data_IF_769873155376
#
_entry.id   IF_769873155376
#
_cell.length_a   1.000
_cell.length_b   1.000
_cell.length_c   1.000
_cell.angle_alpha   90.00
_cell.angle_beta   90.00
_cell.angle_gamma   90.00
#
_symmetry.space_group_name_H-M   'P 1'
#
loop_
_entity.id
_entity.type
_entity.pdbx_description
1 polymer ?
#
# COMPACT_ATOMS: atom_id res chain seq x y z
N UNK A 1 22.63 -5.08 25.37
CA UNK A 1 22.91 -5.04 23.71
C UNK A 1 24.33 -4.33 23.34
N UNK A 2 25.20 -4.40 22.50
CA UNK A 2 26.04 -3.52 22.36
C UNK A 2 25.01 -2.59 21.29
N UNK A 3 25.85 -1.37 20.79
CA UNK A 3 24.88 -0.63 20.04
C UNK A 3 25.75 -0.82 18.83
N UNK A 4 25.73 -1.24 17.56
CA UNK A 4 25.44 -1.22 16.56
C UNK A 4 26.02 -0.07 15.97
N UNK A 5 26.23 -0.16 14.65
CA UNK A 5 26.45 1.54 13.39
C UNK A 5 26.27 0.85 12.44
N UNK A 6 24.92 1.14 11.65
CA UNK A 6 24.04 0.54 10.26
C UNK A 6 24.21 1.86 9.38
N UNK A 7 24.10 0.66 8.15
CA UNK A 7 24.54 1.94 6.99
C UNK A 7 23.29 1.54 6.24
N UNK A 8 22.28 2.73 5.81
CA UNK A 8 20.99 2.14 5.24
C UNK A 8 21.32 3.35 3.87
N UNK A 9 21.39 2.46 2.54
CA UNK A 9 22.12 2.84 1.23
C UNK A 9 20.52 3.13 0.18
N UNK A 10 20.03 4.44 0.05
CA UNK A 10 18.77 4.69 -0.47
C UNK A 10 17.76 5.36 0.90
N UNK A 11 17.43 6.51 0.38
CA UNK A 11 16.94 7.17 1.41
C UNK A 11 15.49 7.43 0.61
N UNK A 12 15.08 6.08 0.27
CA UNK A 12 13.17 6.07 -0.32
C UNK A 12 12.51 6.03 1.33
N UNK A 13 11.51 5.80 1.14
CA UNK A 13 10.43 5.24 1.72
C UNK A 13 10.72 4.29 2.69
N UNK A 14 11.12 3.13 2.00
CA UNK A 14 11.55 1.76 2.92
C UNK A 14 12.86 2.37 3.51
N UNK A 15 13.80 3.11 3.15
CA UNK A 15 15.45 3.32 3.53
C UNK A 15 15.19 4.57 4.76
N UNK A 16 13.86 4.90 4.56
CA UNK A 16 13.53 6.27 5.66
C UNK A 16 13.24 5.62 6.94
N UNK A 17 12.06 4.51 6.90
CA UNK A 17 11.28 3.79 7.68
C UNK A 17 12.36 2.82 8.62
N UNK A 18 13.38 2.43 7.33
CA UNK A 18 13.81 0.98 8.41
C UNK A 18 15.26 1.76 8.77
N UNK A 19 15.65 3.09 8.30
CA UNK A 19 17.15 3.71 9.04
C UNK A 19 16.26 4.47 10.42
N UNK A 20 15.23 4.74 10.84
CA UNK A 20 14.82 5.51 11.78
C UNK A 20 14.28 4.45 12.78
N UNK A 21 13.52 3.50 12.22
CA UNK A 21 13.12 2.54 13.37
C UNK A 21 14.44 2.20 14.12
N UNK A 22 15.79 1.74 13.27
CA UNK A 22 17.02 1.54 13.66
C UNK A 22 17.66 2.20 14.79
N UNK A 23 17.73 3.25 14.83
CA UNK A 23 17.85 4.69 15.73
C UNK A 23 16.89 4.99 16.81
N UNK A 24 16.06 4.23 16.50
CA UNK A 24 14.78 4.79 17.97
C UNK A 24 15.22 3.56 18.77
N UNK A 25 16.15 1.84 17.85
CA UNK A 25 16.22 1.00 19.01
C UNK A 25 17.40 1.71 19.29
N UNK A 26 18.21 2.53 19.45
CA UNK A 26 19.06 3.09 20.02
C UNK A 26 20.53 2.54 19.30
N UNK A 27 20.15 2.30 18.06
CA UNK A 27 21.30 1.82 16.98
C UNK A 27 22.21 3.39 16.67
N UNK A 28 23.42 3.32 16.42
CA UNK A 28 23.78 5.00 15.74
C UNK A 28 23.45 4.15 14.11
N UNK A 29 23.47 4.73 13.07
CA UNK A 29 22.45 5.21 11.90
C UNK A 29 23.33 6.03 11.27
N UNK A 30 23.73 5.50 10.03
CA UNK A 30 24.54 6.55 8.50
C UNK A 30 23.34 6.23 7.27
N UNK A 31 22.11 7.27 7.11
CA UNK A 31 21.87 7.08 5.91
C UNK A 31 21.67 8.28 4.53
N UNK A 32 22.83 7.10 3.98
CA UNK A 32 23.34 7.65 2.97
C UNK A 32 22.51 7.83 1.57
N UNK A 33 22.30 8.50 1.11
CA UNK A 33 21.86 8.74 -0.28
C UNK A 33 23.05 9.37 -1.29
N UNK A 34 22.92 8.76 -2.53
CA UNK A 34 23.81 9.04 -3.63
C UNK A 34 23.27 11.16 -4.28
N UNK A 35 21.74 11.35 -4.11
CA UNK A 35 21.34 12.17 -4.54
C UNK A 35 21.06 13.26 -3.21
N UNK A 36 21.90 14.36 -3.48
CA UNK A 36 22.01 15.14 -2.24
C UNK A 36 20.52 15.74 -1.70
N UNK A 37 19.58 16.22 -3.30
CA UNK A 37 18.60 16.90 -2.94
C UNK A 37 17.80 15.88 -2.08
N UNK A 38 17.48 13.92 -2.30
CA UNK A 38 16.94 13.30 -1.24
C UNK A 38 17.49 13.53 0.02
N UNK A 39 18.80 13.65 0.40
CA UNK A 39 19.32 14.18 2.09
C UNK A 39 18.59 15.49 2.29
N UNK A 40 18.69 16.51 1.36
CA UNK A 40 18.26 18.48 1.96
C UNK A 40 16.93 18.02 2.02
N UNK A 41 15.89 17.17 1.48
CA UNK A 41 14.56 17.14 1.61
C UNK A 41 14.26 16.30 2.75
N UNK A 42 15.04 15.68 3.22
CA UNK A 42 14.64 14.65 4.25
C UNK A 42 15.51 15.86 5.92
N UNK A 43 16.38 16.38 5.34
CA UNK A 43 16.81 17.47 6.66
C UNK A 43 15.63 18.42 6.97
N UNK A 44 15.04 18.44 6.02
CA UNK A 44 13.76 19.75 5.59
C UNK A 44 12.61 19.07 6.29
N UNK A 45 12.19 17.79 6.46
CA UNK A 45 11.21 17.29 7.18
C UNK A 45 10.37 16.77 5.64
N UNK A 46 10.64 17.24 4.29
CA UNK A 46 9.91 16.64 3.06
C UNK A 46 10.12 15.21 2.92
N UNK A 47 8.83 14.40 2.83
CA UNK A 47 8.70 13.14 2.54
C UNK A 47 7.83 13.08 1.39
N UNK A 48 7.78 11.74 0.53
CA UNK A 48 7.05 11.52 -0.35
C UNK A 48 6.07 10.64 -0.52
N UNK A 49 5.40 10.44 1.08
CA UNK A 49 4.70 9.82 1.70
C UNK A 49 4.41 10.40 3.34
N UNK A 50 2.92 10.43 3.79
CA UNK A 50 2.59 10.57 5.26
C UNK A 50 2.82 9.57 5.73
N UNK A 51 4.15 9.41 6.66
CA UNK A 51 4.64 8.38 7.75
C UNK A 51 4.15 8.64 9.14
N UNK A 52 3.12 8.20 9.87
CA UNK A 52 3.43 8.87 11.43
C UNK A 52 4.74 8.33 11.96
N UNK A 53 5.05 9.44 12.53
CA UNK A 53 6.85 9.57 13.74
C UNK A 53 7.39 9.71 12.72
N UNK A 54 7.67 9.81 11.90
CA UNK A 54 8.80 9.88 11.30
C UNK A 54 9.18 11.91 10.68
N UNK A 55 8.07 12.84 10.59
CA UNK A 55 8.10 14.04 10.42
C UNK A 55 8.97 14.72 11.59
N UNK A 56 8.15 13.49 12.81
CA UNK A 56 8.59 14.16 14.36
C UNK A 56 10.32 13.95 14.28
N UNK A 57 10.66 12.95 14.17
CA UNK A 57 11.53 12.05 14.71
C UNK A 57 12.72 13.19 13.53
N UNK A 58 12.29 13.96 12.25
CA UNK A 58 13.98 14.57 11.72
C UNK A 58 13.11 16.25 12.18
N UNK A 59 12.45 16.11 13.30
CA UNK A 59 12.61 17.93 13.62
C UNK A 59 13.34 17.98 14.53
N UNK A 60 13.20 16.98 15.55
CA UNK A 60 14.42 16.54 16.54
C UNK A 60 15.61 15.50 16.40
N UNK A 61 16.01 15.47 15.36
CA UNK A 61 17.18 14.53 15.16
C UNK A 61 18.05 14.38 16.13
N UNK A 62 18.38 12.48 16.64
CA UNK A 62 18.91 12.36 17.39
C UNK A 62 20.44 12.23 16.75
N UNK A 63 21.18 12.67 18.17
CA UNK A 63 23.15 12.24 17.81
C UNK A 63 23.32 10.89 17.07
N UNK A 64 22.68 9.73 17.58
CA UNK A 64 23.04 8.57 16.50
C UNK A 64 22.64 8.19 15.21
N UNK A 65 22.04 9.71 14.81
CA UNK A 65 21.35 9.38 12.91
C UNK A 65 22.39 10.43 12.12
N UNK A 66 22.47 9.72 11.39
CA UNK A 66 23.55 10.56 10.80
C UNK A 66 22.79 10.48 9.38
N UNK A 67 22.67 11.72 8.61
CA UNK A 67 22.12 11.82 7.11
C UNK A 67 23.61 12.21 5.84
N UNK A 68 23.99 11.80 5.18
CA UNK A 68 25.09 11.61 4.44
C UNK A 68 24.79 11.61 2.88
N UNK A 69 25.73 11.97 2.04
CA UNK A 69 25.69 12.02 0.01
C UNK A 69 27.21 11.54 0.03
N UNK A 70 28.31 11.29 1.45
CA UNK A 70 29.09 10.50 1.24
C UNK A 70 29.60 9.22 1.47
N UNK A 71 29.55 8.50 0.70
CA UNK A 71 29.55 6.81 0.59
C UNK A 71 30.88 6.92 1.67
N UNK A 72 31.61 7.25 1.83
CA UNK A 72 32.98 7.02 2.27
C UNK A 72 32.52 6.44 3.88
N UNK A 73 31.26 7.57 4.33
CA UNK A 73 31.23 7.52 5.41
C UNK A 73 30.47 5.81 6.53
N UNK A 74 29.77 5.02 5.56
CA UNK A 74 29.51 3.71 5.34
C UNK A 74 30.88 3.18 6.27
N UNK A 75 31.98 3.10 5.86
CA UNK A 75 33.38 2.69 6.20
C UNK A 75 33.18 2.14 7.68
N UNK A 76 32.35 3.02 8.50
CA UNK A 76 32.14 2.84 9.97
C UNK A 76 31.11 1.71 10.56
N UNK A 77 30.11 1.48 9.63
CA UNK A 77 29.27 0.24 9.45
C UNK A 77 29.56 -0.77 9.74
N UNK A 78 29.31 -1.78 11.12
CA UNK A 78 28.94 -2.92 11.06
C UNK A 78 28.00 -3.72 10.15
N UNK A 79 27.20 -3.29 9.51
CA UNK A 79 26.59 -3.85 8.24
C UNK A 79 26.05 -2.88 7.67
N UNK A 80 25.84 -3.27 6.04
CA UNK A 80 24.90 -2.08 5.67
C UNK A 80 23.62 -2.57 4.65
N UNK A 81 22.56 -1.98 4.84
CA UNK A 81 21.28 -2.54 4.00
C UNK A 81 20.81 -1.58 2.94
N UNK A 82 20.94 -1.92 1.75
CA UNK A 82 20.64 -1.76 0.21
C UNK A 82 19.00 -1.01 -0.14
N UNK A 83 18.31 0.12 0.60
CA UNK A 83 17.03 -0.13 0.68
C UNK A 83 16.63 0.74 -0.47
N UNK A 84 17.31 0.87 -1.45
CA UNK A 84 16.44 1.92 -2.67
C UNK A 84 15.24 1.28 -3.19
N UNK A 85 14.38 2.22 -3.80
CA UNK A 85 13.03 1.57 -4.39
C UNK A 85 13.66 0.84 -5.67
N UNK A 86 12.79 -0.18 -5.97
CA UNK A 86 13.23 -0.87 -7.54
C UNK A 86 12.08 -0.24 -8.29
N UNK A 87 12.17 0.39 -9.18
CA UNK A 87 11.00 1.25 -10.38
C UNK A 87 10.47 0.24 -11.34
N UNK A 88 9.48 0.51 -11.41
CA UNK A 88 8.35 0.02 -12.38
C UNK A 88 8.31 0.44 -13.36
N UNK A 89 8.57 -0.15 -14.83
CA UNK A 89 8.15 0.29 -16.11
C UNK A 89 6.77 -0.18 -16.24
N UNK A 90 6.08 0.01 -17.24
CA UNK A 90 4.61 0.63 -17.97
C UNK A 90 4.24 -1.04 -18.07
N UNK A 91 5.41 -1.99 -18.28
CA UNK A 91 4.63 -3.33 -18.69
C UNK A 91 4.21 -4.19 -17.37
N UNK A 92 4.64 -3.88 -16.03
CA UNK A 92 4.97 -4.15 -14.93
C UNK A 92 6.57 -4.68 -14.52
N UNK A 93 7.08 -4.87 -15.32
CA UNK A 93 8.73 -5.18 -15.25
C UNK A 93 9.18 -4.65 -13.80
N UNK A 94 10.23 -5.10 -12.56
CA UNK A 94 10.65 -4.45 -12.11
C UNK A 94 11.74 -4.08 -12.50
N UNK A 95 12.76 -2.81 -12.29
CA UNK A 95 13.91 -2.19 -12.98
C UNK A 95 14.76 -2.83 -11.52
N UNK A 96 15.94 -3.60 -11.32
CA UNK A 96 16.58 -3.73 -10.51
C UNK A 96 18.33 -3.06 -11.04
N UNK A 97 18.05 -2.25 -11.62
CA UNK A 97 19.39 -1.81 -12.10
C UNK A 97 19.66 -0.76 -11.26
N UNK A 98 18.60 0.36 -10.27
CA UNK A 98 18.87 1.08 -9.09
C UNK A 98 19.86 0.23 -7.51
N UNK A 99 19.03 -0.84 -7.73
CA UNK A 99 19.87 -1.90 -6.56
C UNK A 99 21.14 -2.21 -7.29
N UNK A 100 21.48 -2.68 -8.21
CA UNK A 100 22.60 -2.97 -7.93
C UNK A 100 23.64 -2.18 -8.58
N UNK A 101 23.31 -0.56 -8.64
CA UNK A 101 24.29 0.54 -8.53
C UNK A 101 24.70 0.80 -6.97
N UNK A 102 23.62 0.58 -6.10
CA UNK A 102 23.66 1.28 -4.90
C UNK A 102 25.04 0.09 -4.33
N UNK A 103 24.36 -1.78 -4.60
CA UNK A 103 25.28 -2.98 -4.39
C UNK A 103 26.68 -2.71 -4.55
N UNK A 104 26.80 -2.02 -6.14
CA UNK A 104 28.27 -2.43 -5.91
C UNK A 104 29.09 -0.82 -5.88
N UNK A 105 28.65 0.14 -5.75
CA UNK A 105 29.04 1.74 -4.57
C UNK A 105 29.04 1.19 -3.37
N UNK A 106 28.46 0.59 -2.38
CA UNK A 106 28.71 0.01 -1.41
C UNK A 106 30.14 -0.67 -0.75
N UNK A 107 29.98 -2.35 -1.89
CA UNK A 107 30.77 -2.93 -2.28
C UNK A 107 32.17 -2.84 -2.44
N UNK A 108 32.70 -1.82 -2.82
CA UNK A 108 33.68 -1.22 -3.75
C UNK A 108 33.96 -0.39 -2.05
N UNK A 109 33.38 0.13 -1.54
CA UNK A 109 33.97 0.98 -0.17
C UNK A 109 33.99 0.79 1.02
N UNK A 110 33.05 -0.44 1.26
CA UNK A 110 32.93 -0.72 2.75
C UNK A 110 34.23 -2.41 2.73
N UNK A 111 34.47 -2.49 3.66
CA UNK A 111 35.67 -3.44 3.89
C UNK A 111 34.66 -5.00 3.67
N UNK A 112 35.26 -6.44 3.19
CA UNK A 112 34.69 -7.42 2.25
C UNK A 112 33.83 -8.20 3.64
N UNK A 113 34.45 -8.17 4.54
CA UNK A 113 33.89 -8.97 5.67
C UNK A 113 32.51 -7.81 6.36
N UNK A 114 32.21 -6.74 5.94
CA UNK A 114 30.77 -6.31 6.19
C UNK A 114 30.09 -6.58 5.40
N UNK A 115 28.80 -7.08 6.39
CA UNK A 115 27.80 -7.59 5.42
C UNK A 115 27.06 -6.68 4.61
N UNK A 116 26.53 -7.00 3.51
CA UNK A 116 25.39 -6.02 2.94
C UNK A 116 23.89 -6.89 2.54
N UNK A 117 23.40 -6.77 3.15
CA UNK A 117 22.10 -6.62 3.12
C UNK A 117 21.08 -6.35 2.22
N UNK A 118 20.19 -6.80 0.87
CA UNK A 118 19.46 -6.44 0.16
C UNK A 118 18.06 -6.25 0.98
N UNK A 119 17.64 -5.23 1.24
CA UNK A 119 16.41 -4.58 1.96
C UNK A 119 15.36 -4.36 0.22
N UNK A 120 15.35 -4.04 -0.85
CA UNK A 120 14.75 -3.45 -1.91
C UNK A 120 14.26 -4.50 -2.73
N UNK A 121 13.20 -4.36 -3.23
CA UNK A 121 12.19 -5.66 -3.64
C UNK A 121 12.89 -6.32 -4.82
N UNK A 122 13.50 -6.86 -5.08
CA UNK A 122 14.09 -7.86 -6.68
C UNK A 122 13.36 -8.99 -6.67
N UNK A 123 13.43 -9.25 -7.99
CA UNK A 123 13.39 -10.58 -8.43
C UNK A 123 13.69 -11.78 -8.22
N UNK A 124 13.36 -12.78 -8.35
CA UNK A 124 14.13 -14.25 -7.30
C UNK A 124 15.19 -14.56 -8.18
N UNK A 125 16.74 -14.68 -7.65
CA UNK A 125 17.46 -14.98 -8.20
C UNK A 125 18.55 -13.94 -8.72
N UNK A 126 17.92 -12.56 -8.38
CA UNK A 126 19.00 -11.39 -8.18
C UNK A 126 20.12 -11.44 -7.24
N UNK A 127 19.26 -11.98 -5.60
CA UNK A 127 20.92 -11.82 -4.67
C UNK A 127 21.68 -12.47 -5.08
N UNK A 128 21.50 -14.06 -5.45
CA UNK A 128 22.41 -14.89 -6.10
C UNK A 128 23.53 -14.87 -7.17
N UNK A 129 22.55 -13.83 -7.98
CA UNK A 129 23.72 -13.47 -9.03
C UNK A 129 24.87 -12.13 -8.58
N UNK A 130 24.45 -11.54 -7.84
CA UNK A 130 25.49 -10.67 -6.98
C UNK A 130 26.10 -11.25 -5.70
N UNK A 131 25.75 -12.23 -5.24
CA UNK A 131 26.43 -12.50 -4.41
C UNK A 131 27.99 -13.28 -4.77
N UNK A 132 28.14 -13.48 -6.34
CA UNK A 132 28.96 -14.45 -6.66
C UNK A 132 30.16 -13.35 -6.69
N UNK A 133 29.89 -11.94 -6.04
CA UNK A 133 31.26 -10.78 -6.28
C UNK A 133 31.12 -10.43 -5.05
N UNK A 134 30.66 -10.96 -3.52
CA UNK A 134 30.72 -10.01 -2.45
C UNK A 134 29.66 -11.44 -1.69
N UNK A 135 30.96 -12.66 -1.01
CA UNK A 135 30.36 -13.81 -0.47
C UNK A 135 29.46 -13.53 1.33
N UNK A 136 29.77 -11.95 1.81
CA UNK A 136 28.79 -11.44 3.12
C UNK A 136 27.33 -10.53 2.24
N UNK A 137 27.05 -11.10 1.58
CA UNK A 137 25.46 -10.52 0.85
C UNK A 137 24.66 -11.64 1.27
N UNK A 138 23.68 -11.00 2.13
CA UNK A 138 21.97 -11.51 2.56
C UNK A 138 20.96 -10.77 1.83
N UNK A 139 19.52 -11.06 1.86
CA UNK A 139 18.51 -10.50 1.41
C UNK A 139 17.50 -11.08 2.90
N UNK A 140 17.07 -9.76 2.88
CA UNK A 140 15.62 -9.11 3.77
C UNK A 140 14.42 -9.40 3.36
N UNK A 141 13.54 -9.53 3.34
CA UNK A 141 12.21 -9.56 2.66
C UNK A 141 11.53 -8.30 3.74
N UNK A 142 11.19 -7.18 3.22
CA UNK A 142 10.32 -6.08 4.07
C UNK A 142 9.24 -6.26 3.47
N UNK A 143 8.15 -5.72 5.04
CA UNK A 143 6.83 -6.00 4.52
C UNK A 143 6.09 -4.42 4.93
N UNK A 144 6.89 -3.60 4.80
CA UNK A 144 6.27 -2.31 5.20
C UNK A 144 4.84 -1.75 4.16
N UNK A 145 4.07 -1.14 5.14
CA UNK A 145 3.06 -0.64 4.59
C UNK A 145 2.59 0.36 4.91
N UNK A 146 2.08 1.48 3.41
CA UNK A 146 2.20 3.28 3.52
C UNK A 146 1.35 3.28 4.66
N UNK A 147 1.40 4.23 5.76
CA UNK A 147 1.09 5.03 6.66
C UNK A 147 1.01 3.80 7.93
N UNK A 148 2.01 2.89 8.11
CA UNK A 148 2.08 1.97 8.98
C UNK A 148 3.63 1.82 8.90
N UNK A 149 4.84 2.19 8.12
CA UNK A 149 5.70 1.57 7.91
C UNK A 149 6.89 1.93 8.85
N UNK A 150 6.80 2.56 9.43
CA UNK A 150 8.15 3.00 10.71
C UNK A 150 7.48 1.97 12.03
N UNK A 151 6.03 2.33 12.10
CA UNK A 151 5.19 0.88 13.00
C UNK A 151 5.89 -0.30 12.78
N UNK A 152 5.60 -0.76 11.56
CA UNK A 152 6.24 -2.39 11.52
C UNK A 152 7.69 -2.58 11.18
N UNK A 153 8.50 -1.64 11.02
CA UNK A 153 10.04 -1.54 11.16
C UNK A 153 10.09 -1.64 12.44
N UNK A 154 9.74 -0.91 13.33
CA UNK A 154 10.03 -1.41 15.24
C UNK A 154 9.09 -2.81 15.43
N UNK A 155 8.50 -2.70 14.83
CA UNK A 155 7.90 -4.08 15.52
C UNK A 155 7.15 -5.12 14.47
N UNK A 156 8.03 -5.46 13.95
CA UNK A 156 8.26 -6.48 12.52
C UNK A 156 7.21 -8.02 13.18
N UNK A 157 6.23 -8.78 12.23
CA UNK A 157 6.16 -10.24 12.90
C UNK A 157 6.98 -10.71 12.57
N UNK A 158 7.81 -10.74 11.72
CA UNK A 158 8.76 -12.08 11.57
C UNK A 158 9.65 -11.69 10.30
N UNK A 159 11.40 -12.13 10.58
CA UNK A 159 11.96 -11.55 9.46
C UNK A 159 12.22 -13.25 8.50
N UNK A 160 12.29 -12.93 7.30
CA UNK A 160 12.84 -13.89 6.09
C UNK A 160 13.86 -13.12 5.81
N UNK A 161 14.99 -13.99 5.70
CA UNK A 161 16.09 -13.97 5.29
C UNK A 161 16.80 -14.60 4.32
N UNK A 162 17.36 -14.49 3.06
CA UNK A 162 17.66 -15.32 2.28
C UNK A 162 19.05 -15.63 2.39
N UNK A 163 19.63 -16.66 1.98
CA UNK A 163 20.99 -16.94 2.54
C UNK A 163 21.58 -17.94 1.26
N UNK A 164 22.93 -17.86 1.11
CA UNK A 164 23.24 -18.49 -0.58
C UNK A 164 22.75 -20.21 0.32
N UNK A 165 23.02 -20.78 1.54
CA UNK A 165 22.94 -21.42 1.73
C UNK A 165 22.15 -21.85 3.33
N UNK A 166 20.89 -22.15 3.33
CA UNK A 166 20.03 -22.05 4.54
C UNK A 166 21.05 -22.69 6.02
N UNK A 167 21.71 -23.32 5.63
CA UNK A 167 22.09 -23.91 6.86
C UNK A 167 23.30 -23.70 7.27
N UNK A 168 24.42 -22.10 6.56
CA UNK A 168 25.18 -21.06 6.92
C UNK A 168 24.97 -20.54 8.34
N UNK A 169 26.21 -20.41 8.81
CA UNK A 169 25.77 -19.33 9.85
C UNK A 169 25.72 -17.94 9.26
N UNK A 170 24.53 -17.06 10.37
CA UNK A 170 24.55 -15.76 9.75
C UNK A 170 26.18 -15.28 10.68
N UNK A 171 26.46 -13.53 9.77
CA UNK A 171 27.24 -13.19 10.42
C UNK A 171 26.86 -12.72 11.77
N UNK A 172 27.19 -12.65 12.53
CA UNK A 172 27.76 -11.95 14.00
C UNK A 172 26.55 -10.89 14.23
N UNK A 173 27.43 -9.96 13.49
CA UNK A 173 26.65 -8.63 13.57
C UNK A 173 24.89 -8.42 13.25
N UNK A 174 24.84 -9.16 12.28
CA UNK A 174 23.72 -9.08 11.63
C UNK A 174 22.36 -10.02 12.11
N UNK A 175 23.20 -11.63 13.05
CA UNK A 175 22.47 -12.05 13.81
C UNK A 175 21.85 -10.92 14.91
N UNK A 176 22.97 -9.83 16.01
CA UNK A 176 22.74 -9.22 16.71
C UNK A 176 21.87 -7.93 16.87
N UNK A 177 21.51 -7.63 15.11
CA UNK A 177 20.76 -6.42 14.49
C UNK A 177 19.57 -7.47 14.52
N UNK A 178 19.00 -8.31 14.22
CA UNK A 178 17.87 -9.23 13.85
C UNK A 178 17.22 -9.51 14.99
N UNK A 179 18.10 -9.79 16.20
CA UNK A 179 17.86 -10.61 17.64
C UNK A 179 16.95 -8.64 18.58
N UNK A 180 17.38 -7.49 17.77
CA UNK A 180 16.39 -6.25 18.46
C UNK A 180 15.16 -6.22 18.01
N UNK A 181 14.34 -7.32 16.47
CA UNK A 181 13.08 -7.14 16.10
C UNK A 181 12.51 -7.79 17.16
N UNK A 182 13.14 -8.93 18.30
CA UNK A 182 12.08 -9.79 19.04
C UNK A 182 11.41 -10.92 17.94
N UNK A 183 11.20 -10.89 17.05
CA UNK A 183 10.16 -11.67 16.44
C UNK A 183 10.77 -12.92 15.54
N UNK A 184 9.77 -14.17 15.54
CA UNK A 184 10.98 -15.29 14.86
C UNK A 184 11.74 -14.84 13.42
N UNK A 185 12.92 -15.66 13.26
CA UNK A 185 13.52 -15.59 12.43
C UNK A 185 13.15 -16.74 11.47
N UNK A 186 13.02 -16.73 10.05
CA UNK A 186 13.07 -17.76 9.45
C UNK A 186 14.25 -17.70 8.35
N UNK A 187 14.70 -18.78 8.19
CA UNK A 187 16.25 -18.37 6.83
C UNK A 187 15.28 -19.38 5.93
N UNK A 188 15.82 -19.35 4.72
CA UNK A 188 15.77 -19.81 3.56
C UNK A 188 16.97 -19.83 2.57
N UNK A 189 16.92 -20.27 1.32
CA UNK A 189 17.96 -19.52 0.28
C UNK A 189 17.25 -18.31 -0.03
N UNK A 190 18.45 -17.57 -1.16
CA UNK A 190 18.16 -16.15 -1.49
C UNK A 190 16.49 -16.49 -2.53
N UNK A 191 16.40 -17.66 -3.30
CA UNK A 191 14.96 -17.37 -4.33
C UNK A 191 13.74 -17.54 -3.87
N UNK A 192 13.69 -18.23 -2.49
CA UNK A 192 13.33 -18.51 -1.41
C UNK A 192 12.08 -17.47 -0.79
N UNK A 193 13.21 -16.52 -0.68
CA UNK A 193 13.34 -15.37 0.67
C UNK A 193 12.21 -14.44 -0.14
N UNK A 194 13.11 -14.38 -1.98
CA UNK A 194 12.47 -12.98 -2.63
C UNK A 194 11.39 -13.40 -3.15
N UNK A 195 11.07 -15.08 -3.48
CA UNK A 195 9.53 -15.39 -4.12
C UNK A 195 8.66 -15.26 -2.66
N UNK A 196 8.86 -15.37 -1.31
CA UNK A 196 8.03 -15.30 0.03
C UNK A 196 7.73 -13.39 -0.04
N UNK A 197 8.35 -12.71 -0.43
CA UNK A 197 7.63 -11.03 -0.50
C UNK A 197 7.01 -11.44 -1.87
N UNK A 198 6.73 -11.66 -3.16
CA UNK A 198 5.33 -11.58 -4.57
C UNK A 198 4.66 -12.61 -3.75
N UNK A 199 4.67 -13.95 -3.19
CA UNK A 199 4.04 -14.99 -2.64
C UNK A 199 2.56 -14.33 -1.79
N UNK A 200 3.62 -13.14 -0.74
CA UNK A 200 2.20 -12.35 0.09
C UNK A 200 1.46 -11.57 -0.24
N UNK A 201 1.50 -11.11 -1.54
CA UNK A 201 1.12 -10.13 -2.27
C UNK A 201 -0.02 -10.87 -3.34
N UNK A 202 0.27 -12.16 -3.57
CA UNK A 202 -0.23 -12.91 -4.67
C UNK A 202 -1.51 -13.29 -3.96
N UNK A 203 -1.58 -14.02 -2.55
CA UNK A 203 -2.43 -14.44 -1.61
C UNK A 203 -3.36 -13.36 -1.15
N UNK A 204 -2.56 -11.89 -1.08
CA UNK A 204 -3.40 -10.82 -0.85
C UNK A 204 -4.83 -10.26 -1.45
N UNK A 205 -4.06 -10.74 -3.07
CA UNK A 205 -4.83 -10.20 -4.44
C UNK A 205 -5.68 -11.39 -4.16
N UNK A 206 -5.34 -12.77 -4.24
CA UNK A 206 -6.51 -13.75 -4.48
C UNK A 206 -7.57 -13.71 -3.47
N UNK A 207 -6.76 -12.96 -2.38
CA UNK A 207 -8.69 -13.28 -1.02
C UNK A 207 -9.31 -12.64 -1.22
N UNK A 208 -8.72 -10.70 -1.97
CA UNK A 208 -9.50 -9.47 -2.53
C UNK A 208 -10.42 -10.20 -3.85
N UNK A 209 -9.88 -10.61 -4.76
CA UNK A 209 -10.56 -11.07 -5.97
C UNK A 209 -11.80 -12.30 -5.54
N UNK A 210 -11.51 -12.99 -4.26
CA UNK A 210 -12.62 -14.42 -3.91
C UNK A 210 -13.56 -13.39 -3.33
N UNK A 211 -13.03 -12.36 -2.01
CA UNK A 211 -13.63 -11.69 -1.29
C UNK A 211 -14.96 -10.97 -2.43
N UNK A 212 -14.37 -10.08 -3.01
CA UNK A 212 -15.59 -9.02 -4.17
C UNK A 212 -15.99 -10.21 -5.18
N UNK A 213 -15.85 -11.25 -5.41
CA UNK A 213 -16.81 -12.28 -6.18
C UNK A 213 -17.74 -12.39 -5.55
N UNK A 214 -17.83 -12.82 -4.17
CA UNK A 214 -18.51 -13.57 -3.33
C UNK A 214 -19.63 -12.41 -2.96
N UNK A 215 -18.70 -11.30 -2.63
CA UNK A 215 -19.98 -10.37 -2.34
C UNK A 215 -20.76 -9.62 -3.09
N UNK A 216 -20.39 -9.39 -4.48
CA UNK A 216 -20.91 -9.27 -5.67
C UNK A 216 -22.43 -10.36 -5.58
N UNK A 217 -22.20 -11.39 -5.86
CA UNK A 217 -23.28 -12.68 -5.85
C UNK A 217 -23.94 -12.49 -4.46
N UNK A 218 -23.24 -12.21 -3.33
CA UNK A 218 -24.32 -12.03 -2.15
C UNK A 218 -25.56 -11.24 -2.44
N UNK A 219 -25.13 -10.02 -3.38
CA UNK A 219 -25.79 -8.74 -3.14
C UNK A 219 -27.17 -9.00 -4.02
N UNK A 220 -27.04 -10.32 -5.18
CA UNK A 220 -28.18 -10.64 -6.57
C UNK A 220 -28.90 -11.98 -5.18
N UNK A 221 -28.20 -12.79 -4.48
CA UNK A 221 -28.52 -14.05 -3.67
C UNK A 221 -29.61 -13.67 -2.83
N UNK A 222 -29.33 -12.09 -2.45
CA UNK A 222 -30.22 -11.53 -1.50
C UNK A 222 -29.67 -12.35 0.22
N UNK A 223 -28.30 -12.12 0.04
CA UNK A 223 -27.40 -13.03 1.23
C UNK A 223 -26.69 -11.43 1.66
N UNK A 224 -26.16 -11.63 3.33
CA UNK A 224 -25.51 -10.77 3.58
C UNK A 224 -23.83 -10.81 3.67
N UNK A 225 -22.95 -10.40 2.67
CA UNK A 225 -21.68 -10.97 2.48
C UNK A 225 -21.15 -10.48 3.99
N UNK A 226 -21.29 -9.53 5.19
CA UNK A 226 -20.47 -9.13 6.35
C UNK A 226 -20.71 -9.76 7.26
N UNK A 227 -21.92 -10.61 7.23
CA UNK A 227 -22.18 -11.98 8.37
C UNK A 227 -21.77 -13.27 7.57
N UNK A 228 -21.65 -13.15 6.09
CA UNK A 228 -20.71 -14.69 5.84
C UNK A 228 -19.26 -14.34 6.14
N UNK A 229 -18.85 -13.03 5.88
CA UNK A 229 -17.28 -12.72 6.19
C UNK A 229 -17.02 -13.02 7.66
N UNK A 230 -17.63 -12.68 8.92
CA UNK A 230 -17.33 -13.06 10.44
C UNK A 230 -17.61 -14.18 10.14
N UNK A 231 -18.29 -15.18 9.91
CA UNK A 231 -17.80 -16.71 10.03
C UNK A 231 -17.14 -17.46 9.00
N UNK A 232 -16.46 -16.52 8.30
CA UNK A 232 -15.14 -16.95 7.50
C UNK A 232 -14.46 -16.45 8.33
N UNK A 233 -13.95 -15.79 9.16
CA UNK A 233 -12.55 -15.21 10.09
C UNK A 233 -12.73 -16.30 11.03
N UNK A 234 -13.80 -17.03 11.45
CA UNK A 234 -13.78 -18.06 12.65
C UNK A 234 -13.23 -19.16 11.83
N UNK A 235 -12.83 -19.38 11.05
CA UNK A 235 -12.51 -21.04 10.60
C UNK A 235 -11.24 -20.63 10.00
N UNK A 236 -10.42 -21.53 10.92
CA UNK A 236 -9.29 -21.66 11.26
C UNK A 236 -8.36 -21.57 10.03
N UNK A 237 -8.71 -22.11 8.77
CA UNK A 237 -8.32 -22.20 7.44
C UNK A 237 -8.05 -21.23 6.93
N UNK A 238 -8.91 -20.29 6.99
CA UNK A 238 -9.04 -18.74 6.80
C UNK A 238 -8.20 -17.76 7.54
N UNK A 239 -8.97 -17.41 8.71
CA UNK A 239 -8.17 -16.37 9.93
C UNK A 239 -8.99 -15.50 10.23
N UNK A 240 -8.76 -14.90 11.18
CA UNK A 240 -8.85 -13.28 11.38
C UNK A 240 -8.42 -12.66 10.51
N UNK A 241 -7.31 -12.25 10.22
CA UNK A 241 -7.00 -11.09 9.17
C UNK A 241 -6.89 -11.40 7.34
N UNK A 242 -7.70 -12.62 6.69
CA UNK A 242 -8.02 -12.48 5.75
C UNK A 242 -9.22 -11.44 5.59
N UNK A 243 -8.34 -11.00 4.23
CA UNK A 243 -9.19 -9.65 3.29
C UNK A 243 -10.29 -9.94 2.82
N UNK A 244 -10.94 -10.11 3.64
CA UNK A 244 -12.64 -10.57 3.81
C UNK A 244 -13.51 -9.11 3.85
N UNK A 245 -13.30 -7.95 3.41
CA UNK A 245 -13.94 -6.58 3.45
C UNK A 245 -13.95 -6.54 1.88
N UNK A 246 -15.52 -6.68 1.58
CA UNK A 246 -15.68 -6.24 -0.22
C UNK A 246 -15.40 -5.00 -0.26
N UNK A 247 -14.65 -4.60 -2.05
CA UNK A 247 -14.34 -3.40 -2.08
C UNK A 247 -14.03 -3.07 -3.35
N UNK A 248 -13.60 -1.68 -4.14
CA UNK A 248 -13.71 -1.72 -5.07
C UNK A 248 -11.95 -2.66 -6.57
N UNK A 249 -11.85 -3.33 -5.49
CA UNK A 249 -10.86 -4.15 -6.34
C UNK A 249 -9.49 -4.31 -6.03
N UNK A 250 -8.27 -4.43 -6.43
CA UNK A 250 -7.22 -4.33 -6.12
C UNK A 250 -6.38 -2.82 -6.36
N UNK A 251 -6.54 -2.15 -4.96
CA UNK A 251 -5.98 -0.82 -5.06
C UNK A 251 -4.64 -0.75 -5.02
N UNK A 252 -3.89 0.39 -5.50
CA UNK A 252 -2.58 0.80 -5.12
C UNK A 252 -1.47 -0.30 -6.38
N UNK A 253 -0.43 0.24 -6.52
CA UNK A 253 0.93 0.06 -7.50
C UNK A 253 1.16 -1.34 -7.13
N UNK A 254 1.76 -1.74 -5.89
CA UNK A 254 2.21 -2.53 -5.34
C UNK A 254 1.92 -4.03 -5.65
N UNK A 255 0.67 -4.58 -4.89
CA UNK A 255 0.08 -5.33 -5.14
C UNK A 255 0.12 -6.05 -6.63
N UNK A 256 -0.89 -4.79 -7.66
CA UNK A 256 -0.79 -5.38 -9.13
C UNK A 256 0.47 -5.75 -9.89
N UNK A 257 2.07 -4.52 -9.40
CA UNK A 257 3.35 -5.09 -9.83
C UNK A 257 3.05 -6.15 -9.64
N UNK A 258 3.44 -7.12 -8.37
CA UNK A 258 3.69 -7.90 -8.14
C UNK A 258 2.75 -9.30 -8.13
N UNK A 259 1.96 -9.36 -8.55
CA UNK A 259 0.84 -10.18 -9.38
C UNK A 259 1.27 -10.16 -10.67
N UNK A 260 1.22 -8.63 -11.34
CA UNK A 260 2.01 -9.25 -13.01
C UNK A 260 3.21 -9.82 -13.36
N UNK A 261 4.26 -9.64 -12.57
CA UNK A 261 5.53 -9.95 -12.04
C UNK A 261 6.03 -11.43 -11.99
N UNK A 262 4.70 -11.97 -11.19
CA UNK A 262 4.82 -13.32 -11.04
C UNK A 262 4.07 -14.19 -12.52
N UNK A 263 3.07 -13.12 -13.29
CA UNK A 263 2.24 -13.78 -14.19
C UNK A 263 4.10 -13.79 -15.61
N UNK A 264 4.49 -12.54 -15.57
CA UNK A 264 5.55 -12.79 -16.59
C UNK A 264 6.86 -14.17 -16.25
N UNK A 265 7.20 -14.06 -14.73
CA UNK A 265 7.89 -15.76 -14.65
C UNK A 265 7.30 -16.41 -14.45
N UNK A 266 6.15 -17.25 -14.31
CA UNK A 266 5.43 -18.38 -14.61
C UNK A 266 5.27 -17.99 -16.36
N UNK A 267 5.26 -17.27 -17.08
CA UNK A 267 5.43 -17.53 -18.26
C UNK A 267 6.71 -18.02 -19.13
N UNK A 268 8.13 -17.47 -18.38
CA UNK A 268 9.58 -17.62 -18.73
C UNK A 268 9.57 -18.82 -18.43
N UNK A 269 9.32 -19.31 -17.07
CA UNK A 269 9.66 -20.88 -16.79
C UNK A 269 8.21 -21.71 -17.08
N UNK A 270 7.78 -21.47 -18.26
CA UNK A 270 6.46 -22.55 -18.45
C UNK A 270 5.56 -22.90 -17.64
N UNK A 271 5.29 -22.22 -16.20
CA UNK A 271 4.29 -22.31 -15.64
C UNK A 271 2.77 -21.64 -15.95
N UNK A 272 1.72 -22.23 -15.55
CA UNK A 272 0.23 -21.54 -15.41
C UNK A 272 0.31 -20.50 -14.55
N UNK A 273 -0.12 -19.46 -15.24
CA UNK A 273 -0.74 -17.82 -14.71
C UNK A 273 -1.75 -17.90 -15.08
N UNK A 274 -2.99 -18.38 -15.44
CA UNK A 274 -4.13 -18.10 -15.65
C UNK A 274 -4.84 -17.65 -14.57
N UNK A 275 -4.80 -17.72 -13.51
CA UNK A 275 -5.26 -17.22 -12.27
C UNK A 275 -4.98 -15.83 -12.06
N UNK A 276 -4.31 -15.46 -12.57
CA UNK A 276 -3.41 -13.97 -12.75
C UNK A 276 -4.54 -12.82 -13.17
N UNK A 277 -4.54 -13.44 -14.44
CA UNK A 277 -5.35 -13.33 -15.51
C UNK A 277 -6.71 -12.60 -14.86
N UNK A 278 -7.46 -13.97 -13.70
CA UNK A 278 -8.52 -14.35 -13.81
C UNK A 278 -8.77 -12.50 -12.81
N UNK A 279 -7.69 -12.69 -11.75
CA UNK A 279 -7.41 -11.73 -10.77
C UNK A 279 -8.02 -10.40 -11.13
N UNK A 280 -6.48 -9.98 -12.49
CA UNK A 280 -6.57 -8.94 -13.09
C UNK A 280 -8.44 -8.49 -13.71
N UNK A 281 -8.65 -9.30 -14.11
CA UNK A 281 -9.69 -9.10 -14.78
C UNK A 281 -10.69 -8.49 -13.58
N UNK A 282 -11.24 -9.79 -12.70
CA UNK A 282 -12.09 -9.44 -11.45
C UNK A 282 -11.94 -7.83 -10.91
N UNK A 283 -10.79 -7.74 -11.00
CA UNK A 283 -10.18 -6.18 -10.52
C UNK A 283 -10.88 -5.63 -11.11
N UNK A 284 -10.84 -5.62 -12.47
CA UNK A 284 -11.51 -4.17 -13.28
C UNK A 284 -12.69 -4.63 -13.13
N UNK A 285 -13.70 -5.34 -13.40
CA UNK A 285 -14.38 -5.60 -12.63
C UNK A 285 -15.34 -4.85 -11.39
N UNK A 286 -14.65 -5.46 -10.67
CA UNK A 286 -15.19 -4.80 -9.21
C UNK A 286 -14.68 -2.80 -9.34
N UNK A 287 -13.43 -2.65 -9.61
CA UNK A 287 -13.29 -1.06 -9.91
C UNK A 287 -14.77 -0.52 -10.46
N UNK A 288 -15.00 -0.70 -11.56
CA UNK A 288 -16.35 -0.70 -12.25
C UNK A 288 -17.66 -0.30 -11.90
N UNK A 289 -17.64 -0.99 -10.52
CA UNK A 289 -18.98 -0.99 -9.17
C UNK A 289 -19.47 0.07 -9.68
N UNK A 290 -18.68 1.45 -9.27
CA UNK A 290 -19.12 2.75 -8.77
C UNK A 290 -19.93 3.47 -10.65
N UNK A 291 -19.35 3.15 -11.95
CA UNK A 291 -20.48 3.51 -12.85
C UNK A 291 -21.49 2.19 -13.10
N UNK A 292 -21.57 1.05 -12.82
CA UNK A 292 -22.42 0.48 -12.77
C UNK A 292 -23.59 1.01 -12.21
N UNK A 293 -23.36 1.23 -10.74
CA UNK A 293 -24.49 1.92 -9.67
C UNK A 293 -25.09 3.59 -10.51
N UNK A 294 -23.82 4.26 -10.82
CA UNK A 294 -24.35 5.30 -11.41
C UNK A 294 -25.52 5.65 -12.89
N UNK A 295 -25.18 4.13 -13.63
CA UNK A 295 -25.26 3.99 -14.66
C UNK A 295 -27.46 3.35 -14.30
N UNK A 296 -27.59 2.73 -13.28
CA UNK A 296 -28.41 2.81 -12.85
C UNK A 296 -29.36 3.82 -12.07
N UNK A 297 -28.82 4.81 -11.40
CA UNK A 297 -29.33 5.87 -10.83
C UNK A 297 -29.80 7.11 -11.73
N UNK A 298 -28.53 7.53 -12.25
CA UNK A 298 -28.76 8.84 -13.27
C UNK A 298 -30.07 9.24 -13.87
N UNK A 299 -30.59 7.49 -14.20
CA UNK A 299 -31.90 8.16 -15.15
C UNK A 299 -33.00 8.26 -14.13
N UNK A 300 -32.73 8.28 -12.56
CA UNK A 300 -34.10 8.55 -11.79
C UNK A 300 -33.99 9.84 -10.95
N UNK A 301 -32.96 10.37 -11.32
CA UNK A 301 -32.99 12.02 -11.26
C UNK A 301 -32.49 12.88 -12.02
N UNK A 302 -33.37 13.90 -11.92
CA UNK A 302 -33.69 14.90 -13.07
C UNK A 302 -31.96 15.55 -12.75
N UNK A 303 -31.59 16.33 -14.05
CA UNK A 303 -30.62 16.62 -13.80
C UNK A 303 -29.12 16.60 -12.46
N UNK A 304 -28.71 15.65 -12.65
CA UNK A 304 -28.26 15.12 -11.03
C UNK A 304 -26.91 15.49 -10.94
N UNK A 305 -26.63 16.24 -10.02
CA UNK A 305 -24.58 16.95 -9.75
C UNK A 305 -24.62 15.86 -8.43
N UNK A 306 -23.42 15.14 -8.81
CA UNK A 306 -22.73 13.94 -8.44
C UNK A 306 -21.24 14.86 -7.33
N UNK A 307 -21.20 14.31 -6.29
CA UNK A 307 -20.29 14.16 -5.50
C UNK A 307 -19.42 12.81 -5.51
N UNK A 308 -17.96 13.16 -5.19
CA UNK A 308 -16.89 12.16 -4.64
C UNK A 308 -15.94 12.21 -3.58
N UNK A 309 -16.56 11.73 -2.82
CA UNK A 309 -15.50 11.99 -1.40
C UNK A 309 -14.70 10.49 -1.42
N UNK A 310 -13.36 10.78 -1.52
CA UNK A 310 -12.35 9.99 -1.67
C UNK A 310 -11.55 10.14 -2.89
N UNK A 311 -10.26 10.28 -3.05
CA UNK A 311 -9.92 10.52 -4.39
C UNK A 311 -8.70 9.42 -4.13
N UNK A 312 -7.56 9.15 -3.18
CA UNK A 312 -6.68 8.29 -2.78
C UNK A 312 -7.49 6.92 -3.02
N UNK A 313 -6.13 6.26 -3.24
CA UNK A 313 -6.86 4.87 -3.71
C UNK A 313 -6.64 4.20 -1.97
N UNK A 314 -6.69 4.52 -1.08
CA UNK A 314 -6.95 3.65 0.19
C UNK A 314 -6.84 4.96 1.21
N UNK A 315 -7.31 5.32 2.36
CA UNK A 315 -6.73 6.05 3.79
C UNK A 315 -5.27 6.03 3.99
N UNK A 316 -5.01 7.43 4.67
CA UNK A 316 -3.83 7.42 4.66
C UNK A 316 -2.51 7.37 3.92
N UNK A 317 -2.51 7.75 2.69
CA UNK A 317 -2.27 8.04 1.49
C UNK A 317 -2.59 9.18 0.30
N UNK A 318 -1.77 9.82 0.10
CA UNK A 318 -2.15 11.04 -1.34
C UNK A 318 -2.15 10.56 -2.36
N UNK A 319 -2.29 9.44 -2.55
CA UNK A 319 -1.51 8.24 -4.03
C UNK A 319 -3.27 8.13 -4.72
N UNK A 320 -2.92 8.70 -6.16
CA UNK A 320 -4.27 8.13 -6.43
C UNK A 320 -4.20 7.39 -7.54
N UNK A 321 -3.14 6.56 -7.99
CA UNK A 321 -2.50 5.42 -8.62
C UNK A 321 -3.76 4.40 -8.48
N UNK A 322 -4.21 4.14 -9.22
CA UNK A 322 -5.63 3.36 -9.24
C UNK A 322 -6.75 3.13 -8.57
N UNK A 323 -7.20 4.50 -8.33
CA UNK A 323 -8.05 5.12 -7.66
C UNK A 323 -9.36 4.57 -8.33
N UNK A 324 -10.36 4.34 -7.46
CA UNK A 324 -11.68 4.00 -8.44
C UNK A 324 -12.77 5.18 -8.24
N UNK A 325 -11.79 6.33 -7.20
CA UNK A 325 -12.82 7.85 -7.24
C UNK A 325 -12.20 8.52 -8.41
N UNK A 326 -11.20 8.45 -8.76
CA UNK A 326 -10.46 9.37 -9.65
C UNK A 326 -10.91 8.94 -10.87
N UNK A 327 -10.85 7.42 -11.15
CA UNK A 327 -11.19 6.65 -12.77
C UNK A 327 -12.97 7.01 -12.71
N UNK A 328 -13.83 7.26 -11.73
CA UNK A 328 -15.04 7.93 -11.51
C UNK A 328 -15.19 8.99 -12.05
N UNK A 329 -14.65 9.75 -11.50
CA UNK A 329 -14.73 11.36 -11.36
C UNK A 329 -14.22 11.92 -13.10
N UNK A 330 -13.27 11.24 -13.28
CA UNK A 330 -12.72 11.59 -14.83
C UNK A 330 -13.49 11.01 -15.82
N UNK A 331 -14.42 10.05 -15.55
CA UNK A 331 -15.41 9.58 -16.77
C UNK A 331 -16.79 10.32 -16.56
N UNK A 332 -17.46 11.16 -15.68
CA UNK A 332 -18.28 11.45 -15.33
C UNK A 332 -18.30 13.65 -15.91
N UNK A 333 -17.38 14.01 -15.15
CA UNK A 333 -16.94 15.89 -14.82
C UNK A 333 -17.13 15.87 -16.14
N UNK A 334 -16.92 15.35 -17.43
CA UNK A 334 -17.38 16.07 -18.75
C UNK A 334 -18.66 15.80 -19.31
N UNK A 335 -19.75 15.36 -18.15
CA UNK A 335 -21.30 14.98 -18.42
C UNK A 335 -22.05 15.96 -17.77
N UNK A 336 -21.56 15.65 -16.34
CA UNK A 336 -22.19 15.79 -15.01
C UNK A 336 -21.74 16.92 -14.59
N UNK A 337 -22.32 17.94 -13.79
CA UNK A 337 -22.13 18.93 -12.78
C UNK A 337 -20.96 17.35 -11.65
N UNK A 338 -19.79 17.39 -11.30
CA UNK A 338 -19.41 17.03 -10.65
C UNK A 338 -18.38 17.63 -9.80
N UNK A 339 -18.55 17.21 -8.29
CA UNK A 339 -17.75 17.79 -7.18
C UNK A 339 -16.92 16.98 -6.99
N UNK A 340 -15.64 17.30 -6.47
CA UNK A 340 -15.01 16.04 -5.80
C UNK A 340 -13.98 16.63 -4.71
N UNK A 341 -13.93 15.83 -3.39
CA UNK A 341 -13.26 16.57 -2.40
C UNK A 341 -12.24 15.26 -1.37
N UNK A 342 -11.12 15.68 -1.02
CA UNK A 342 -10.37 14.33 -0.68
C UNK A 342 -9.77 14.77 0.45
N UNK A 343 -9.60 14.20 1.87
CA UNK A 343 -8.53 14.96 3.17
C UNK A 343 -7.59 15.75 2.46
N UNK A 344 -6.38 14.54 2.09
CA UNK A 344 -5.09 14.97 1.37
C UNK A 344 -5.06 15.45 0.22
N UNK A 345 -5.59 14.44 -0.67
CA UNK A 345 -5.05 14.85 -1.91
C UNK A 345 -6.11 16.28 -2.49
N UNK A 346 -4.50 16.89 -2.50
CA UNK A 346 -5.15 18.54 -3.11
C UNK A 346 -5.32 18.43 -4.53
N UNK A 347 -5.88 20.10 -4.93
CA UNK A 347 -6.77 20.50 -6.28
C UNK A 347 -5.83 19.99 -7.14
N UNK A 348 -6.19 19.10 -8.02
CA UNK A 348 -5.19 18.98 -9.39
C UNK A 348 -6.29 19.21 -10.64
N UNK A 349 -6.28 20.07 -11.29
CA UNK A 349 -7.01 20.25 -12.78
C UNK A 349 -6.63 19.22 -13.53
N UNK A 350 -5.41 18.95 -13.90
CA UNK A 350 -4.95 18.07 -14.57
C UNK A 350 -5.59 16.42 -14.03
N UNK A 351 -5.57 16.46 -12.79
CA UNK A 351 -5.77 14.92 -12.45
C UNK A 351 -7.65 14.58 -12.72
N UNK A 352 -8.30 15.72 -12.43
CA UNK A 352 -10.02 15.65 -13.05
C UNK A 352 -10.26 17.09 -13.65
N UNK A 353 -9.71 17.37 -15.18
CA UNK A 353 -9.97 18.30 -15.62
C UNK A 353 -11.54 19.43 -15.36
N UNK A 354 -12.48 18.42 -15.16
CA UNK A 354 -13.88 19.24 -15.41
C UNK A 354 -14.38 19.24 -13.61
N UNK A 355 -13.97 18.98 -13.13
CA UNK A 355 -14.50 18.99 -11.71
C UNK A 355 -14.44 19.54 -11.24
N UNK A 356 -15.46 20.43 -10.32
CA UNK A 356 -14.95 21.20 -9.03
C UNK A 356 -14.79 20.95 -7.73
N UNK A 357 -13.60 21.32 -7.40
CA UNK A 357 -12.87 20.93 -6.20
C UNK A 357 -13.48 21.79 -5.00
N UNK A 358 -14.03 20.90 -3.65
CA UNK A 358 -14.25 21.80 -2.58
C UNK A 358 -12.89 21.50 -1.52
N UNK A 359 -13.91 22.52 -0.20
CA UNK A 359 -13.20 22.44 0.48
C UNK A 359 -13.44 21.40 1.84
N UNK A 360 -14.60 20.96 1.92
CA UNK A 360 -14.97 20.43 2.81
C UNK A 360 -16.08 19.15 2.17
N UNK A 361 -16.11 18.04 2.59
CA UNK A 361 -16.90 17.07 2.75
C UNK A 361 -18.49 17.57 2.98
N UNK A 362 -19.04 18.52 3.92
CA UNK A 362 -19.65 19.48 3.75
C UNK A 362 -20.45 19.74 2.65
N UNK A 363 -19.53 20.83 2.21
CA UNK A 363 -19.87 21.52 1.41
C UNK A 363 -20.05 21.19 0.26
N UNK A 364 -19.31 19.86 -0.11
CA UNK A 364 -19.93 18.82 -1.49
C UNK A 364 -21.32 18.61 -1.19
N UNK A 365 -21.22 17.62 0.17
CA UNK A 365 -22.83 16.78 0.34
C UNK A 365 -23.64 17.75 0.09
N UNK A 366 -23.69 19.28 0.51
CA UNK A 366 -24.70 20.46 0.63
C UNK A 366 -24.58 20.47 -1.32
N UNK A 367 -24.01 20.01 -1.99
CA UNK A 367 -23.87 20.90 -3.81
C UNK A 367 -24.25 19.72 -4.62
N UNK A 368 -25.16 18.71 -3.78
CA UNK A 368 -25.05 17.21 -4.77
C UNK A 368 -26.25 16.84 -4.76
N UNK A 369 -26.60 15.91 -5.13
CA UNK A 369 -28.11 15.03 -5.65
C UNK A 369 -27.45 13.37 -5.07
N UNK A 370 -26.11 13.37 -5.58
CA UNK A 370 -25.66 11.96 -5.47
C UNK A 370 -24.37 12.20 -4.85
N UNK A 371 -24.27 11.50 -3.37
CA UNK A 371 -22.79 11.32 -3.39
C UNK A 371 -22.45 9.76 -3.68
N UNK A 372 -20.66 9.51 -3.59
CA UNK A 372 -20.42 8.30 -3.77
C UNK A 372 -19.03 8.57 -2.58
N UNK A 373 -19.00 7.70 -1.96
CA UNK A 373 -17.93 7.60 -0.85
C UNK A 373 -17.30 6.71 -1.38
N UNK A 374 -15.65 6.69 -1.95
CA UNK A 374 -15.00 5.99 -2.64
C UNK A 374 -13.62 5.69 -2.01
N UNK A 375 -13.52 5.99 -1.04
CA UNK A 375 -12.26 6.03 0.04
C UNK A 375 -12.68 6.14 1.58
N UNK A 376 -12.39 5.09 2.34
CA UNK A 376 -12.81 4.71 4.15
C UNK A 376 -11.89 6.01 4.35
N UNK A 377 -12.33 6.90 4.70
CA UNK A 377 -11.28 8.67 5.46
C UNK A 377 -11.89 8.23 6.45
N UNK A 378 -11.41 8.11 7.98
CA UNK A 378 -11.70 8.59 9.38
C UNK A 378 -12.66 9.42 9.00
N UNK A 379 -12.52 11.04 8.74
CA UNK A 379 -13.81 11.51 8.63
C UNK A 379 -15.27 11.36 8.01
N UNK A 380 -14.88 10.64 7.13
CA UNK A 380 -16.05 10.07 6.96
C UNK A 380 -16.87 9.10 7.57
N UNK A 381 -15.90 8.17 8.33
CA UNK A 381 -17.30 6.87 9.67
C UNK A 381 -17.10 7.81 10.93
N UNK A 382 -17.81 9.16 10.47
CA UNK A 382 -17.71 9.89 12.17
C UNK A 382 -19.27 9.92 12.61
N UNK A 383 -19.79 10.46 13.68
CA UNK A 383 -21.27 10.71 13.59
C UNK A 383 -21.48 11.91 13.64
N UNK A 384 -20.51 13.13 13.30
CA UNK A 384 -20.36 14.46 12.54
C UNK A 384 -21.12 14.10 10.96
N UNK A 385 -20.34 13.60 10.30
CA UNK A 385 -20.21 13.17 8.98
C UNK A 385 -21.37 12.41 8.20
N UNK A 386 -22.38 11.59 9.70
CA UNK A 386 -23.38 11.25 9.65
C UNK A 386 -24.56 11.72 9.25
N UNK A 387 -24.62 13.02 10.32
CA UNK A 387 -25.37 14.27 10.76
C UNK A 387 -25.62 14.93 9.34
N UNK A 388 -24.51 15.53 8.89
CA UNK A 388 -24.27 15.70 7.51
C UNK A 388 -25.14 15.42 6.42
N UNK A 389 -25.12 13.86 6.35
CA UNK A 389 -25.86 13.13 5.14
C UNK A 389 -27.32 12.91 5.93
N UNK A 390 -27.24 12.47 7.05
CA UNK A 390 -28.99 12.78 7.40
C UNK A 390 -29.65 14.30 7.32
N UNK A 391 -28.73 15.32 7.20
CA UNK A 391 -29.77 16.56 7.04
C UNK A 391 -29.88 17.03 5.68
N UNK A 392 -28.97 16.45 5.16
CA UNK A 392 -29.11 16.79 3.40
C UNK A 392 -30.17 16.75 2.63
N UNK A 393 -30.02 17.43 1.18
CA UNK A 393 -31.06 17.07 0.35
C UNK A 393 -30.36 15.59 -0.56
N UNK A 394 -30.09 15.20 -0.01
CA UNK A 394 -29.27 13.64 -1.19
C UNK A 394 -30.42 12.79 -1.31
N UNK A 395 -30.56 12.62 -2.54
CA UNK A 395 -31.13 11.15 -3.08
C UNK A 395 -30.21 9.51 -3.21
N UNK A 396 -29.16 9.78 -3.62
CA UNK A 396 -28.51 8.72 -3.09
C UNK A 396 -27.00 8.77 -2.53
N UNK A 397 -27.01 7.39 -2.24
CA UNK A 397 -25.71 7.47 -1.56
C UNK A 397 -25.00 6.33 -1.72
N UNK A 398 -23.94 6.29 -2.92
CA UNK A 398 -23.46 4.96 -3.18
C UNK A 398 -21.99 4.57 -2.47
N UNK A 399 -22.31 3.77 -1.11
CA UNK A 399 -21.09 3.51 -0.55
C UNK A 399 -20.52 2.11 -0.29
N UNK A 400 -19.98 1.27 -1.19
CA UNK A 400 -18.86 0.43 -1.18
C UNK A 400 -18.91 -0.15 -0.30
N UNK A 401 -18.55 0.84 0.68
CA UNK A 401 -17.22 0.15 1.98
C UNK A 401 -18.15 0.11 3.18
N UNK A 402 -19.73 0.85 3.01
CA UNK A 402 -20.19 0.77 4.69
C UNK A 402 -20.08 1.31 5.37
N UNK A 403 -19.08 2.82 5.36
CA UNK A 403 -18.73 3.39 6.32
C UNK A 403 -19.86 4.06 7.01
N UNK A 404 -21.05 4.73 6.51
CA UNK A 404 -22.33 4.68 6.89
C UNK A 404 -23.65 4.31 7.29
N UNK A 405 -23.57 2.46 6.90
CA UNK A 405 -24.25 1.51 6.79
C UNK A 405 -25.97 2.02 7.66
N UNK A 406 -25.79 2.20 8.91
CA UNK A 406 -27.01 2.91 9.54
C UNK A 406 -27.74 3.80 9.01
N UNK A 407 -27.29 4.66 8.20
CA UNK A 407 -28.23 5.65 7.70
C UNK A 407 -29.28 4.46 6.72
N UNK A 408 -28.51 3.17 6.03
CA UNK A 408 -29.89 2.38 5.41
C UNK A 408 -31.47 1.90 6.17
N UNK A 409 -31.10 1.84 7.46
CA UNK A 409 -32.46 1.60 8.81
C UNK A 409 -32.89 3.18 8.69
N UNK A 410 -32.12 4.13 9.23
CA UNK A 410 -32.70 5.31 9.76
C UNK A 410 -32.75 6.56 9.09
N UNK A 411 -32.65 6.35 7.50
CA UNK A 411 -33.51 7.53 6.13
C UNK A 411 -34.00 6.45 5.59
N UNK A 412 -35.40 7.00 5.72
CA UNK A 412 -36.83 6.46 4.42
C UNK A 412 -36.43 7.23 2.97
N UNK A 413 -35.67 8.65 3.09
CA UNK A 413 -35.30 9.39 2.29
C UNK A 413 -34.25 9.36 1.32
N UNK A 414 -33.20 8.63 1.68
CA UNK A 414 -31.91 8.60 1.14
C UNK A 414 -32.10 7.02 0.35
N UNK A 415 -31.96 7.01 -0.73
CA UNK A 415 -31.27 5.53 -0.94
C UNK A 415 -29.83 4.86 -1.25
N UNK A 416 -29.76 4.25 -0.26
CA UNK A 416 -28.09 3.71 0.48
C UNK A 416 -27.59 2.73 -0.73
N UNK A 417 -26.49 2.70 -1.25
CA UNK A 417 -25.90 1.48 -1.84
C UNK A 417 -24.82 1.19 -1.56
N UNK A 418 -24.32 -0.10 -1.43
CA UNK A 418 -23.60 -0.98 -0.25
C UNK A 418 -23.00 -2.23 -1.27
N UNK A 419 -21.83 -2.06 -1.56
CA UNK A 419 -21.61 -3.85 -1.77
C UNK A 419 -21.63 -4.86 -0.69
N UNK A 420 -21.94 -6.47 -1.28
CA UNK A 420 -22.13 -7.26 -0.46
C UNK A 420 -23.58 -7.45 0.13
N UNK A 421 -24.03 -6.51 -0.09
CA UNK A 421 -26.19 -6.09 0.55
C UNK A 421 -27.03 -6.11 -1.07
N UNK A 422 -28.15 -6.65 -0.47
CA UNK A 422 -29.52 -6.19 -1.34
C UNK A 422 -29.39 -4.55 -1.49
N UNK A 423 -29.65 -4.53 -2.64
CA UNK A 423 -30.36 -3.17 -3.02
C UNK A 423 -31.89 -3.16 -2.57
N UNK A 424 -32.43 -2.74 -1.91
CA UNK A 424 -33.66 -2.74 -1.51
C UNK A 424 -34.72 -1.72 -2.68
N UNK A 425 -34.75 -2.28 -3.68
CA UNK A 425 -36.01 -2.49 -4.72
C UNK A 425 -37.20 -2.82 -3.89
N UNK A 426 -37.81 -1.78 -4.05
CA UNK A 426 -39.11 -1.20 -2.99
C UNK A 426 -39.90 -2.63 -2.56
N UNK A 427 -40.29 -3.08 -2.12
CA UNK A 427 -41.49 -3.92 -1.16
C UNK A 427 -41.95 -3.96 -2.19
N UNK A 428 -42.62 -4.98 -3.26
CA UNK A 428 -43.58 -5.19 -3.85
C UNK A 428 -45.00 -5.69 -3.15
#
# INVERSE_FOLDING_TARGET
MSKLTLGFAGMTHLGTCSSVAASIRGNNVVAFDTDKQVITKRLMGQFDSAEPGIEDFFQNLPNNYQLTNNVSDLKKCDLVMISIDSPIDEAGNVNSEPVEKYFNLVSQTIDSNVPIIILSQVRPGFTRKIYKFRSETYYQMETLIFGQGLERALNPERYVIGLVDETAPLNKKYEEYLRQGNCQLLLMNFESAELTKLSANFFLASTITATNTLAALSSKLGANWRQIAESLKLDRRIGPYAYLNAGLGIGGSNIIRDVIGIREMARVQGTDASIVDAMLKNSEFSKNWLMRQLSEIIPLVDSPRIGILGLSYKQNTDSTIGSSGVKTARSISGIFPTFVYDPVVKEDKTLIPHANWVKSAQELVSSVDIVIISTEWKEFLTNEFKDILMNSQLKFIIDPFGCQLDLKSKSSKINYRTLGEIVSTEKS
#
